data_IF_741108452538
#
_entry.id   IF_741108452538
#
_cell.length_a   1.000
_cell.length_b   1.000
_cell.length_c   1.000
_cell.angle_alpha   90.00
_cell.angle_beta   90.00
_cell.angle_gamma   90.00
#
_symmetry.space_group_name_H-M   'P 1'
#
loop_
_entity.id
_entity.type
_entity.pdbx_description
1 polymer ?
#
# COMPACT_ATOMS: atom_id res chain seq x y z
N UNK A 1 6.65 -26.15 5.01
CA UNK A 1 7.71 -26.33 4.59
C UNK A 1 7.65 -24.73 4.29
N UNK A 2 8.69 -23.72 4.35
CA UNK A 2 9.13 -22.56 4.27
C UNK A 2 9.94 -22.78 2.28
N UNK A 3 9.52 -22.06 1.55
CA UNK A 3 10.31 -21.74 0.40
C UNK A 3 11.29 -21.52 0.55
N UNK A 4 12.47 -21.82 -0.11
CA UNK A 4 13.58 -21.98 -0.29
C UNK A 4 14.17 -20.22 -0.65
N UNK A 5 13.31 -19.78 -1.36
CA UNK A 5 13.70 -18.28 -1.67
C UNK A 5 13.87 -17.18 -0.23
N UNK A 6 13.06 -17.86 0.22
CA UNK A 6 12.48 -17.04 1.82
C UNK A 6 14.24 -16.82 2.78
N UNK A 7 14.85 -17.92 2.68
CA UNK A 7 16.43 -18.42 2.99
C UNK A 7 16.74 -16.78 2.26
N UNK A 8 17.07 -17.00 0.89
CA UNK A 8 17.58 -16.12 0.12
C UNK A 8 17.50 -14.84 0.03
N UNK A 9 16.94 -14.69 0.28
CA UNK A 9 16.13 -12.57 0.95
C UNK A 9 16.39 -12.69 2.20
N UNK A 10 16.52 -13.25 3.17
CA UNK A 10 17.06 -12.68 4.19
C UNK A 10 18.11 -12.70 3.97
N UNK A 11 19.28 -13.20 3.62
CA UNK A 11 20.62 -13.22 3.58
C UNK A 11 20.93 -12.09 2.36
N UNK A 12 20.08 -11.08 1.34
CA UNK A 12 20.20 -10.82 0.20
C UNK A 12 19.81 -9.71 0.41
N UNK A 13 18.77 -9.27 1.41
CA UNK A 13 18.09 -7.93 1.47
C UNK A 13 18.62 -7.58 3.14
N UNK A 14 19.55 -6.97 3.32
CA UNK A 14 20.36 -6.28 4.33
C UNK A 14 19.25 -5.12 5.09
N UNK A 15 18.39 -4.62 4.30
CA UNK A 15 17.73 -3.78 4.58
C UNK A 15 16.48 -3.91 5.16
N UNK A 16 16.21 -4.66 5.36
CA UNK A 16 14.82 -4.88 6.05
C UNK A 16 15.19 -5.17 7.50
N UNK A 17 14.45 -4.25 8.44
CA UNK A 17 14.94 -4.23 9.66
C UNK A 17 14.40 -5.34 10.41
N UNK A 18 13.05 -6.12 10.13
CA UNK A 18 12.78 -7.39 10.64
C UNK A 18 12.03 -8.11 9.65
N UNK A 19 12.71 -9.58 9.64
CA UNK A 19 11.99 -10.54 8.26
C UNK A 19 11.82 -11.76 9.29
N UNK A 20 10.28 -12.01 9.32
CA UNK A 20 9.43 -13.37 9.88
C UNK A 20 8.70 -13.52 8.82
N UNK A 21 8.12 -15.24 8.98
CA UNK A 21 7.57 -15.81 8.22
C UNK A 21 6.20 -15.88 9.63
N UNK A 22 4.80 -15.18 8.35
CA UNK A 22 3.14 -14.98 9.38
C UNK A 22 2.52 -15.54 8.32
N UNK A 23 1.73 -16.44 8.74
CA UNK A 23 0.81 -17.83 7.97
C UNK A 23 1.51 -17.90 6.31
N UNK A 24 2.68 -18.34 6.76
CA UNK A 24 3.15 -19.07 5.58
C UNK A 24 3.55 -17.45 4.63
N UNK A 25 3.47 -16.84 5.02
CA UNK A 25 4.06 -15.29 3.96
C UNK A 25 5.45 -14.79 4.58
N UNK A 26 6.15 -14.82 4.27
CA UNK A 26 7.73 -14.15 4.27
C UNK A 26 6.85 -12.37 5.03
N UNK A 27 7.35 -11.69 5.61
CA UNK A 27 7.15 -10.31 5.94
C UNK A 27 8.66 -9.84 5.83
N UNK A 28 8.46 -8.70 5.62
CA UNK A 28 9.59 -7.45 5.57
C UNK A 28 8.93 -6.15 5.87
N UNK A 29 9.93 -5.95 7.35
CA UNK A 29 9.40 -4.64 7.85
C UNK A 29 10.69 -3.65 7.53
N UNK A 30 10.32 -2.50 6.46
CA UNK A 30 11.79 -1.61 6.22
C UNK A 30 11.27 -0.36 6.55
N UNK A 31 12.35 0.61 6.54
CA UNK A 31 12.41 2.25 6.61
C UNK A 31 11.76 2.38 5.49
N UNK A 32 11.31 3.65 5.12
CA UNK A 32 10.84 3.72 3.97
C UNK A 32 10.87 4.10 3.13
N UNK A 33 12.50 4.70 3.09
CA UNK A 33 13.40 4.65 2.19
C UNK A 33 13.79 3.78 1.48
N UNK A 34 13.57 2.31 2.11
CA UNK A 34 14.13 1.47 1.53
C UNK A 34 13.33 0.71 0.80
N UNK A 35 12.07 0.79 0.86
CA UNK A 35 10.92 0.40 0.39
C UNK A 35 11.28 0.32 -1.45
N UNK A 36 11.62 1.16 -1.83
CA UNK A 36 11.65 1.11 -3.46
C UNK A 36 12.92 0.32 -4.33
N UNK A 37 14.01 0.37 -3.40
CA UNK A 37 15.05 -0.35 -3.53
C UNK A 37 14.70 -1.72 -3.46
N UNK A 38 14.20 -2.09 -2.32
CA UNK A 38 13.92 -3.76 -1.90
C UNK A 38 12.92 -4.36 -3.09
N UNK A 39 11.84 -3.28 -3.40
CA UNK A 39 10.73 -3.92 -4.44
C UNK A 39 11.61 -3.91 -6.03
N UNK A 40 11.97 -3.37 -6.08
CA UNK A 40 13.33 -3.43 -7.31
C UNK A 40 13.88 -5.02 -7.53
N UNK A 41 14.62 -4.98 -6.04
CA UNK A 41 15.50 -6.44 -6.15
C UNK A 41 14.53 -7.64 -6.16
N UNK A 42 13.40 -7.14 -5.02
CA UNK A 42 12.16 -8.47 -5.33
C UNK A 42 12.09 -8.55 -6.70
N UNK A 43 11.90 -8.10 -7.79
CA UNK A 43 10.91 -7.86 -8.61
C UNK A 43 11.92 -8.36 -9.81
N UNK A 44 13.30 -7.96 -9.93
CA UNK A 44 14.28 -8.10 -10.80
C UNK A 44 15.06 -9.01 -10.48
N UNK A 45 15.84 -9.61 -9.30
CA UNK A 45 16.49 -10.37 -8.76
C UNK A 45 16.16 -11.79 -8.30
N UNK A 46 14.90 -11.48 -8.01
CA UNK A 46 13.88 -12.73 -6.88
C UNK A 46 12.94 -12.99 -7.79
N UNK A 47 12.50 -12.65 -8.78
CA UNK A 47 11.22 -12.51 -9.58
C UNK A 47 9.82 -12.71 -8.49
N UNK A 48 9.52 -11.68 -8.37
CA UNK A 48 8.59 -11.44 -7.64
C UNK A 48 7.75 -10.26 -8.56
N UNK A 49 7.28 -10.80 -9.13
CA UNK A 49 6.90 -10.19 -11.00
C UNK A 49 5.01 -9.41 -10.31
N UNK A 50 4.45 -9.74 -9.80
CA UNK A 50 3.00 -9.38 -9.29
C UNK A 50 2.85 -8.41 -7.98
N UNK A 51 2.46 -7.18 -8.23
CA UNK A 51 2.27 -6.75 -7.32
C UNK A 51 0.43 -6.74 -7.00
N UNK A 52 0.09 -7.68 -5.93
CA UNK A 52 -1.27 -7.68 -5.61
C UNK A 52 -2.24 -7.05 -5.03
N UNK A 53 -1.61 -6.26 -4.09
CA UNK A 53 -2.35 -5.16 -3.24
C UNK A 53 -1.28 -3.87 -2.68
N UNK A 54 -2.07 -2.74 -2.46
CA UNK A 54 -1.43 -1.54 -1.62
C UNK A 54 -2.39 -1.81 -0.79
N UNK A 55 -2.22 -1.34 0.55
CA UNK A 55 -2.98 -1.12 1.68
C UNK A 55 -2.24 -0.14 2.47
N UNK A 56 -2.90 -0.05 3.74
CA UNK A 56 -2.53 0.95 5.09
C UNK A 56 -3.65 -0.07 5.81
N UNK A 57 -2.79 0.15 7.28
CA UNK A 57 -3.58 -0.07 8.84
C UNK A 57 -3.40 1.25 9.84
N UNK A 58 -4.31 1.69 9.76
CA UNK A 58 -4.54 2.80 11.08
C UNK A 58 -3.99 1.92 12.16
N UNK A 59 -2.85 2.54 13.12
CA UNK A 59 -2.42 1.96 14.78
C UNK A 59 -2.88 3.16 15.48
N UNK A 60 -4.06 4.35 15.10
CA UNK A 60 -4.44 5.00 16.12
C UNK A 60 -4.45 4.56 17.48
N UNK A 61 -4.25 4.88 18.53
CA UNK A 61 -3.35 5.85 19.11
C UNK A 61 -1.84 5.92 19.09
N UNK A 62 -1.25 4.64 18.21
CA UNK A 62 0.11 4.13 17.84
C UNK A 62 0.93 5.00 17.36
N UNK A 63 2.52 5.64 17.74
CA UNK A 63 3.14 6.35 17.21
C UNK A 63 4.08 5.51 16.42
N UNK A 64 4.54 4.85 15.25
CA UNK A 64 4.01 5.94 13.77
C UNK A 64 2.48 5.26 13.97
N UNK A 65 1.78 6.07 13.62
CA UNK A 65 0.35 5.79 12.84
C UNK A 65 -0.28 4.99 12.30
N UNK A 66 0.29 5.18 10.57
CA UNK A 66 0.11 4.26 9.97
C UNK A 66 1.20 3.48 9.59
N UNK A 67 0.42 2.05 8.83
CA UNK A 67 1.73 0.53 8.18
C UNK A 67 1.06 0.58 6.76
N UNK A 68 1.88 0.99 6.24
CA UNK A 68 0.78 0.94 4.58
C UNK A 68 1.85 -0.71 4.33
N UNK A 69 1.51 -0.89 3.72
CA UNK A 69 1.68 -3.04 3.44
C UNK A 69 0.98 -3.16 1.71
N UNK A 70 2.42 -3.86 1.16
CA UNK A 70 1.88 -4.26 -0.28
C UNK A 70 2.64 -5.36 -0.25
N UNK A 71 1.48 -6.45 -0.83
CA UNK A 71 1.49 -7.79 -1.29
C UNK A 71 2.06 -7.95 -2.74
N UNK A 72 3.10 -8.50 -2.70
CA UNK A 72 3.98 -8.77 -3.77
C UNK A 72 4.16 -10.71 -4.10
N UNK A 73 4.07 -11.31 -5.09
CA UNK A 73 3.90 -12.56 -5.64
C UNK A 73 4.37 -13.24 -6.64
N UNK A 74 5.39 -13.98 -6.70
CA UNK A 74 5.95 -14.30 -7.72
C UNK A 74 5.20 -15.71 -8.17
N UNK A 75 5.50 -15.29 -9.70
CA UNK A 75 4.93 -16.70 -10.59
C UNK A 75 5.86 -17.80 -10.92
N UNK A 76 6.42 -17.73 -10.28
CA UNK A 76 8.25 -18.54 -10.86
C UNK A 76 7.98 -19.31 -9.31
N UNK A 77 8.29 -18.88 -8.42
CA UNK A 77 7.67 -19.45 -6.48
C UNK A 77 6.79 -19.86 -6.25
N UNK A 78 5.69 -19.02 -6.79
CA UNK A 78 4.41 -19.64 -6.20
C UNK A 78 4.30 -19.59 -4.99
N UNK A 79 5.30 -18.28 -3.96
CA UNK A 79 4.78 -17.65 -3.44
C UNK A 79 4.56 -16.33 -3.13
N UNK A 80 4.18 -15.78 -2.02
CA UNK A 80 4.15 -14.69 -1.55
C UNK A 80 5.04 -13.98 -0.35
N UNK A 81 5.21 -12.53 -0.77
CA UNK A 81 6.19 -11.39 0.42
C UNK A 81 5.16 -10.58 0.70
N UNK A 82 5.52 -10.37 2.17
CA UNK A 82 4.73 -8.89 2.44
C UNK A 82 5.78 -7.99 2.72
N UNK A 83 5.68 -6.69 2.34
CA UNK A 83 6.52 -5.36 2.58
C UNK A 83 5.75 -4.45 3.16
N UNK A 84 6.25 -4.07 4.59
CA UNK A 84 5.45 -2.80 5.28
C UNK A 84 6.31 -1.84 5.42
N UNK A 85 6.00 -0.90 5.81
CA UNK A 85 6.60 0.39 6.16
C UNK A 85 5.56 1.05 7.53
N UNK A 86 6.60 1.86 8.19
CA UNK A 86 5.81 2.51 9.03
C UNK A 86 5.88 3.91 8.79
N UNK A 87 4.74 5.05 8.96
CA UNK A 87 4.86 5.95 8.22
C UNK A 87 4.39 7.37 9.63
N UNK A 88 4.61 8.41 9.70
CA UNK A 88 4.04 8.97 10.99
C UNK A 88 2.57 10.15 10.21
N UNK A 89 1.91 10.10 11.33
CA UNK A 89 0.43 11.24 10.45
C UNK A 89 1.03 12.38 10.09
N UNK A 90 2.45 13.06 10.14
CA UNK A 90 2.34 14.55 10.07
C UNK A 90 2.99 14.84 8.39
N UNK A 91 3.52 13.28 8.46
CA UNK A 91 4.40 12.76 7.46
C UNK A 91 3.85 11.83 6.45
N UNK A 92 2.36 11.69 6.62
CA UNK A 92 2.18 10.13 6.05
C UNK A 92 2.17 10.19 4.04
N UNK A 93 3.33 9.87 4.04
CA UNK A 93 3.86 9.59 2.58
C UNK A 93 4.83 8.90 2.41
N UNK A 94 4.79 8.04 1.51
CA UNK A 94 6.05 6.78 0.79
C UNK A 94 5.96 7.14 -0.48
N UNK A 95 6.87 6.87 -1.37
CA UNK A 95 7.74 6.80 -2.59
C UNK A 95 6.43 5.74 -3.55
N UNK A 96 5.98 6.20 -4.62
CA UNK A 96 5.30 5.67 -5.56
C UNK A 96 5.82 4.08 -6.13
N UNK A 97 5.44 2.81 -6.34
CA UNK A 97 5.77 1.68 -7.02
C UNK A 97 5.11 1.62 -8.36
N UNK A 98 4.20 2.64 -8.97
CA UNK A 98 3.84 2.39 -10.33
C UNK A 98 5.08 2.04 -11.44
N UNK A 99 6.60 3.34 -10.99
CA UNK A 99 7.07 2.78 -12.00
C UNK A 99 7.84 1.34 -12.10
N UNK A 100 7.56 0.75 -10.76
CA UNK A 100 7.96 -1.11 -11.04
C UNK A 100 6.46 -1.70 -11.30
N UNK A 101 5.66 -1.50 -10.94
CA UNK A 101 4.09 -2.42 -10.88
C UNK A 101 3.12 -1.29 -11.77
N UNK A 102 2.84 -1.33 -12.94
CA UNK A 102 1.45 -0.73 -13.21
C UNK A 102 0.15 -1.09 -12.59
N UNK A 103 -0.03 -2.07 -11.73
CA UNK A 103 -1.27 -2.12 -10.38
C UNK A 103 -1.08 -1.48 -9.18
N UNK A 104 0.51 -0.59 -9.08
CA UNK A 104 0.44 0.34 -7.91
C UNK A 104 -0.13 1.56 -8.39
N UNK A 105 -0.59 1.58 -9.64
CA UNK A 105 -1.18 2.85 -9.39
C UNK A 105 -2.57 3.34 -9.24
N UNK A 106 -3.51 1.96 -9.36
CA UNK A 106 -4.96 2.13 -8.76
C UNK A 106 -4.47 2.02 -7.60
N UNK A 107 -3.98 1.12 -7.01
CA UNK A 107 -4.20 0.35 -5.44
C UNK A 107 -3.42 1.29 -5.03
N UNK A 108 -2.73 2.49 -4.96
CA UNK A 108 -1.95 3.45 -4.51
C UNK A 108 -3.20 4.81 -4.18
N UNK A 109 -3.79 4.95 -5.26
CA UNK A 109 -4.99 5.63 -5.43
C UNK A 109 -5.83 5.26 -4.41
N UNK A 110 -6.77 3.78 -4.37
CA UNK A 110 -7.37 3.65 -3.06
C UNK A 110 -6.91 3.66 -1.81
N UNK A 111 -5.41 3.23 -1.58
CA UNK A 111 -5.08 3.41 -0.49
C UNK A 111 -4.96 4.97 -0.36
N UNK A 112 -5.02 6.15 -1.18
CA UNK A 112 -4.73 7.33 -0.83
C UNK A 112 -6.23 7.99 -0.45
N UNK A 113 -7.19 7.44 -1.33
CA UNK A 113 -8.88 8.19 -0.79
C UNK A 113 -8.97 7.41 0.47
N UNK A 114 -8.59 6.04 1.24
CA UNK A 114 -9.05 5.25 2.23
C UNK A 114 -8.40 6.39 3.66
N UNK A 115 -7.38 6.29 3.51
CA UNK A 115 -6.10 6.83 4.76
C UNK A 115 -5.67 7.50 3.75
N UNK A 116 -5.53 8.82 3.35
CA UNK A 116 -4.73 9.94 3.00
C UNK A 116 -3.27 9.75 3.17
N UNK A 117 -2.52 8.59 2.80
CA UNK A 117 -0.82 8.30 2.19
C UNK A 117 -0.80 8.83 1.41
N UNK A 118 0.23 9.86 0.96
CA UNK A 118 0.59 10.33 -0.36
C UNK A 118 1.62 9.81 -0.51
N UNK A 119 1.60 8.97 -2.15
CA UNK A 119 2.23 8.17 -3.06
C UNK A 119 3.04 9.01 -4.01
N UNK A 120 4.65 9.71 -3.37
CA UNK A 120 5.25 10.52 -4.22
C UNK A 120 5.77 10.23 -5.41
N UNK A 121 5.92 10.41 -6.47
CA UNK A 121 5.32 10.30 -7.75
C UNK A 121 4.91 9.50 -8.46
N UNK A 122 3.71 9.78 -7.95
CA UNK A 122 2.34 8.64 -8.47
C UNK A 122 1.73 9.96 -9.12
N UNK A 123 1.61 9.98 -10.39
CA UNK A 123 0.97 11.16 -11.33
C UNK A 123 -0.71 11.49 -11.59
N UNK A 124 -0.98 10.54 -10.86
CA UNK A 124 -2.71 10.14 -10.58
C UNK A 124 -3.29 9.79 -9.18
N UNK A 125 -3.31 10.91 -8.37
CA UNK A 125 -3.66 10.11 -7.01
C UNK A 125 -5.52 11.06 -6.97
N UNK A 126 -6.52 11.06 -7.97
CA UNK A 126 -7.59 11.56 -7.68
C UNK A 126 -8.40 9.87 -7.07
N UNK A 127 -9.51 10.54 -7.00
CA UNK A 127 -10.12 9.68 -6.20
C UNK A 127 -10.65 8.43 -7.06
N UNK A 128 -10.58 7.37 -6.28
CA UNK A 128 -10.58 5.88 -7.49
C UNK A 128 -11.90 5.58 -7.20
N UNK A 129 -12.46 5.35 -5.22
CA UNK A 129 -13.93 4.58 -4.75
C UNK A 129 -14.94 5.89 -4.67
N UNK A 130 -13.65 7.08 -4.00
CA UNK A 130 -15.17 8.24 -3.35
C UNK A 130 -15.32 8.61 -4.53
N UNK A 131 -16.58 9.44 -4.32
CA UNK A 131 -17.23 10.26 -5.25
C UNK A 131 -16.62 11.87 -5.22
N UNK A 132 -16.65 12.70 -6.10
CA UNK A 132 -16.12 13.85 -5.98
C UNK A 132 -16.58 14.74 -5.04
N UNK A 133 -15.99 15.70 -4.17
CA UNK A 133 -16.29 16.11 -2.59
C UNK A 133 -16.27 15.42 -1.76
N UNK A 134 -16.37 14.19 -1.73
CA UNK A 134 -16.25 13.38 -0.61
C UNK A 134 -15.20 13.64 0.66
N UNK A 135 -15.17 14.15 1.57
CA UNK A 135 -14.77 15.03 2.85
C UNK A 135 -13.92 13.83 4.06
N UNK A 136 -12.67 13.54 3.73
CA UNK A 136 -11.89 12.75 4.80
C UNK A 136 -11.84 11.46 4.31
N UNK A 137 -11.33 10.50 5.10
CA UNK A 137 -10.69 9.16 4.39
C UNK A 137 -11.08 8.38 5.59
N UNK A 138 -12.08 7.42 4.66
CA UNK A 138 -13.11 6.71 5.49
C UNK A 138 -13.05 5.10 6.55
N UNK A 139 -11.70 4.82 5.97
CA UNK A 139 -10.81 4.14 7.01
C UNK A 139 -10.16 4.63 7.86
N UNK A 140 -9.76 5.44 8.00
CA UNK A 140 -9.60 5.77 9.72
C UNK A 140 -9.80 6.20 10.65
N UNK A 141 -9.44 5.58 11.93
CA UNK A 141 -9.98 5.30 12.61
C UNK A 141 -10.60 6.53 13.75
N UNK A 142 -10.16 7.82 13.58
CA UNK A 142 -10.94 8.74 13.60
C UNK A 142 -11.89 9.27 12.91
N UNK A 143 -12.14 8.57 11.75
CA UNK A 143 -13.28 9.11 10.65
C UNK A 143 -14.95 8.54 11.32
N UNK A 144 -15.71 9.30 12.05
CA UNK A 144 -16.87 9.23 12.58
C UNK A 144 -18.04 8.11 11.82
N UNK A 145 -18.23 7.41 12.26
CA UNK A 145 -18.89 6.00 11.61
C UNK A 145 -20.01 6.64 11.23
N UNK A 146 -20.65 7.33 11.97
CA UNK A 146 -22.15 8.19 11.95
C UNK A 146 -21.71 9.40 10.86
N UNK A 147 -21.03 9.57 10.54
CA UNK A 147 -20.71 11.01 9.37
C UNK A 147 -20.75 10.38 7.99
N UNK A 148 -22.63 11.17 8.12
CA UNK A 148 -23.44 11.53 6.92
C UNK A 148 -22.53 12.44 6.17
N UNK A 149 -22.30 11.87 4.66
CA UNK A 149 -21.98 13.20 3.69
C UNK A 149 -22.87 13.56 3.16
N UNK A 150 -23.09 14.96 2.65
CA UNK A 150 -24.15 15.28 2.16
C UNK A 150 -24.37 14.74 0.71
N UNK A 151 -25.75 13.90 0.38
CA UNK A 151 -26.78 13.59 -0.18
C UNK A 151 -26.18 14.67 -1.69
N UNK A 152 -24.95 13.58 -2.42
CA UNK A 152 -25.06 14.50 -3.82
C UNK A 152 -26.33 14.00 -4.61
N UNK A 153 -26.99 14.73 -5.29
CA UNK A 153 -28.08 14.42 -6.37
C UNK A 153 -27.44 13.87 -7.38
N UNK A 154 -28.27 12.41 -7.43
CA UNK A 154 -28.08 11.86 -8.89
C UNK A 154 -28.35 12.23 -9.70
N UNK A 155 -27.37 12.68 -11.21
CA UNK A 155 -27.35 12.39 -12.20
C UNK A 155 -28.40 12.64 -13.02
N UNK A 156 -29.63 13.37 -13.12
CA UNK A 156 -30.75 13.30 -13.91
C UNK A 156 -30.20 13.19 -15.34
N UNK A 157 -30.49 11.83 -15.79
CA UNK A 157 -29.88 11.47 -17.01
C UNK A 157 -31.25 12.24 -18.60
N UNK A 158 -31.97 12.67 -18.00
CA UNK A 158 -32.93 13.31 -19.20
C UNK A 158 -32.14 15.20 -19.23
N UNK A 159 -31.17 15.79 -17.97
CA UNK A 159 -31.39 16.79 -17.87
C UNK A 159 -29.61 16.70 -18.41
N UNK A 160 -29.20 17.53 -19.86
CA UNK A 160 -27.93 17.68 -20.54
C UNK A 160 -26.99 18.63 -19.02
N UNK A 161 -25.71 18.55 -18.74
CA UNK A 161 -24.63 18.70 -18.35
C UNK A 161 -24.74 20.62 -18.75
#
# INVERSE_FOLDING_TARGET
MEPAVFADLRARLPAAAAAGVAHGVLVLELGRDHVVPVMRALKDDFAFDMLLDVTAVDWLPRTPRFEVVWHVYSTTHKTRVRVKTRVDENDAAVDTLAPLYNAARYAERECHDMYGIRFRGNDDLRALLLYEGFVGHPLRKDYPKDGEQPLIPMRDPARPA
#
